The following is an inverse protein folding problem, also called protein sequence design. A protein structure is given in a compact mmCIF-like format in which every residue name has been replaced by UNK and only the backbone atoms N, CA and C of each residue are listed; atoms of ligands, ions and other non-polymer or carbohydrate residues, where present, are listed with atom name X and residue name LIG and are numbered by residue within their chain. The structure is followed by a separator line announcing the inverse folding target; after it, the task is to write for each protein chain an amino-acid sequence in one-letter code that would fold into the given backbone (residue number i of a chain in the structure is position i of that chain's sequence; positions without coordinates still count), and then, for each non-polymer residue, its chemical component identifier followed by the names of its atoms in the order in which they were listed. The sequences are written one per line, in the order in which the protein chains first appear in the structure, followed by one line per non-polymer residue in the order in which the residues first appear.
data_IF_184520630809
#
_entry.id   IF_184520630809
#
_cell.length_a   1.000
_cell.length_b   1.000
_cell.length_c   1.000
_cell.angle_alpha   90.00
_cell.angle_beta   90.00
_cell.angle_gamma   90.00
#
_symmetry.space_group_name_H-M   'P 1'
#
loop_
_entity.id
_entity.type
_entity.pdbx_description
1 polymer ?
#
# COMPACT_ATOMS: atom_id res chain seq x y z
N UNK A 1 -27.93 -15.08 6.61
CA UNK A 1 -27.97 -14.88 5.77
C UNK A 1 -27.53 -13.41 4.74
N UNK A 2 -27.39 -13.68 3.60
CA UNK A 2 -26.83 -12.86 2.62
C UNK A 2 -26.41 -11.55 3.18
N UNK A 3 -27.61 -10.96 4.12
CA UNK A 3 -28.27 -9.67 4.63
C UNK A 3 -26.43 -9.09 5.56
N UNK A 4 -26.29 -10.88 6.16
CA UNK A 4 -24.87 -9.88 6.95
C UNK A 4 -23.77 -9.08 6.24
N UNK A 5 -23.06 -10.77 5.26
CA UNK A 5 -22.19 -10.62 4.75
C UNK A 5 -22.22 -9.11 3.72
N UNK A 6 -23.23 -9.02 3.06
CA UNK A 6 -23.16 -7.85 2.37
C UNK A 6 -23.33 -6.55 3.02
N UNK A 7 -23.52 -6.56 4.06
CA UNK A 7 -23.62 -5.34 5.37
C UNK A 7 -22.03 -4.70 5.84
N UNK A 8 -21.26 -5.80 6.21
CA UNK A 8 -19.75 -5.85 5.77
C UNK A 8 -19.49 -5.00 4.38
N UNK A 9 -19.67 -6.13 3.67
CA UNK A 9 -18.90 -5.56 2.10
C UNK A 9 -19.27 -4.06 2.18
N UNK A 10 -20.19 -3.58 2.18
CA UNK A 10 -20.55 -2.39 2.07
C UNK A 10 -19.67 -1.06 2.80
N UNK A 11 -19.12 -1.64 3.66
CA UNK A 11 -18.01 -0.63 4.09
C UNK A 11 -17.02 -0.19 2.76
N UNK A 12 -17.02 -1.15 2.41
CA UNK A 12 -16.33 -0.41 1.28
C UNK A 12 -16.12 -0.72 -0.25
N UNK A 13 -16.89 0.02 -0.92
CA UNK A 13 -17.39 -0.35 -2.62
C UNK A 13 -15.92 -1.18 -3.12
N UNK A 14 -16.91 -1.55 -4.43
CA UNK A 14 -15.76 -2.36 -5.14
C UNK A 14 -14.33 -1.51 -5.72
N UNK A 15 -14.58 -0.01 -6.32
CA UNK A 15 -13.47 0.65 -6.25
C UNK A 15 -12.52 0.89 -5.49
N UNK A 16 -12.85 0.57 -3.82
CA UNK A 16 -11.98 1.37 -2.86
C UNK A 16 -11.17 -0.23 -2.30
N UNK A 17 -11.64 -1.54 -2.59
CA UNK A 17 -10.37 -2.43 -2.65
C UNK A 17 -9.45 -2.39 -3.17
N UNK A 18 -8.31 -2.75 -2.83
CA UNK A 18 -7.00 -2.90 -3.40
C UNK A 18 -6.57 -3.32 -4.64
N UNK A 19 -5.91 -2.94 -5.59
CA UNK A 19 -5.85 -2.96 -6.98
C UNK A 19 -4.51 -3.08 -7.47
N UNK A 20 -4.67 -4.25 -8.31
CA UNK A 20 -3.35 -4.73 -8.69
C UNK A 20 -2.25 -5.32 -7.27
N UNK A 21 -1.45 -5.84 -7.96
CA UNK A 21 -0.14 -6.67 -6.88
C UNK A 21 0.16 -5.92 -5.91
N UNK A 22 0.78 -4.51 -6.26
CA UNK A 22 1.70 -3.77 -5.07
C UNK A 22 0.58 -3.28 -4.32
N UNK A 23 -0.70 -2.87 -4.44
CA UNK A 23 -1.84 -2.27 -3.72
C UNK A 23 -2.34 -3.81 -2.31
N UNK A 24 -2.49 -4.54 -3.37
CA UNK A 24 -2.32 -5.93 -2.51
C UNK A 24 -1.86 -6.08 -1.60
N UNK A 25 0.12 -6.04 -1.67
CA UNK A 25 0.50 -6.42 -0.68
C UNK A 25 0.42 -5.56 0.35
N UNK A 26 0.48 -4.65 -0.18
CA UNK A 26 0.42 -3.12 0.96
C UNK A 26 -0.74 -3.27 1.62
N UNK A 27 -1.59 -3.90 1.33
CA UNK A 27 -2.67 -3.89 2.08
C UNK A 27 -2.82 -4.71 3.24
N UNK A 28 -2.11 -5.72 2.96
CA UNK A 28 -1.94 -7.34 3.77
C UNK A 28 -0.81 -6.76 4.88
N UNK A 29 0.40 -6.43 3.91
CA UNK A 29 1.34 -5.32 5.32
C UNK A 29 0.73 -4.26 6.41
N UNK A 30 -0.03 -3.74 5.75
CA UNK A 30 -1.09 -2.79 6.67
C UNK A 30 -1.92 -3.47 7.61
N UNK A 31 -2.63 -4.10 7.30
CA UNK A 31 -3.07 -5.37 7.69
C UNK A 31 -2.92 -5.58 9.06
N UNK A 32 -1.81 -6.76 8.83
CA UNK A 32 -1.23 -7.34 9.73
C UNK A 32 -0.36 -6.32 11.03
N UNK A 33 0.13 -5.25 10.47
CA UNK A 33 0.67 -4.03 11.32
C UNK A 33 -0.34 -3.73 12.04
N UNK A 34 -1.38 -2.95 11.23
CA UNK A 34 -2.25 -2.10 12.06
C UNK A 34 -3.41 -2.81 13.00
N UNK A 35 -3.30 -4.17 12.30
CA UNK A 35 -4.41 -5.23 13.10
C UNK A 35 -5.52 -4.70 12.55
N UNK A 36 -6.31 -4.66 11.55
CA UNK A 36 -7.06 -3.74 10.89
C UNK A 36 -7.65 -4.49 9.99
N UNK A 37 -8.85 -4.67 9.52
CA UNK A 37 -9.24 -5.54 8.09
C UNK A 37 -10.27 -5.23 7.99
N UNK A 38 -10.88 -4.52 6.45
CA UNK A 38 -10.34 -4.99 5.58
C UNK A 38 -9.53 -3.31 5.54
N UNK A 39 -9.34 -3.30 4.90
CA UNK A 39 -8.34 -2.02 4.16
C UNK A 39 -8.66 -1.23 3.16
N UNK A 40 -9.15 -0.68 2.83
CA UNK A 40 -9.43 -0.20 1.33
C UNK A 40 -8.03 0.85 0.99
N UNK A 41 -8.16 1.09 -0.71
CA UNK A 41 -7.37 1.58 -1.12
C UNK A 41 -6.71 3.23 -0.81
N UNK A 42 -8.02 3.59 -0.56
CA UNK A 42 -8.13 5.24 0.23
C UNK A 42 -8.30 5.51 1.70
N UNK A 43 -7.95 4.58 1.77
CA UNK A 43 -7.78 4.69 3.92
C UNK A 43 -6.91 5.10 4.72
N UNK A 44 -6.86 6.18 4.97
CA UNK A 44 -5.45 6.88 5.57
C UNK A 44 -5.02 6.31 6.50
N UNK A 45 -3.36 6.10 6.60
CA UNK A 45 -2.83 5.72 7.72
C UNK A 45 -3.00 5.69 8.92
N UNK A 46 -3.02 7.18 9.03
CA UNK A 46 -3.45 8.06 10.89
C UNK A 46 -5.02 7.19 10.90
N UNK A 47 -5.68 6.78 10.28
CA UNK A 47 -7.62 7.14 10.72
C UNK A 47 -7.38 5.38 10.89
N UNK A 48 -6.41 4.91 10.75
CA UNK A 48 -6.78 2.94 10.82
C UNK A 48 -5.70 2.83 12.08
N UNK A 49 -5.42 3.59 12.94
CA UNK A 49 -4.30 3.62 14.37
C UNK A 49 -3.15 3.78 13.97
N UNK A 50 -2.72 4.35 12.39
CA UNK A 50 -0.74 4.20 12.62
C UNK A 50 -0.43 5.45 13.58
N UNK A 51 0.97 5.01 13.64
CA UNK A 51 1.58 6.09 14.20
C UNK A 51 2.87 5.91 13.62
N UNK A 52 3.77 6.70 14.21
CA UNK A 52 5.12 7.13 13.58
C UNK A 52 5.96 5.48 13.50
N UNK A 53 5.81 4.47 15.17
CA UNK A 53 6.56 3.12 15.31
C UNK A 53 6.38 2.32 14.13
N UNK A 54 4.65 1.98 14.02
CA UNK A 54 4.10 1.73 12.92
C UNK A 54 4.76 1.74 11.32
N UNK A 55 4.52 2.79 11.64
CA UNK A 55 5.03 3.19 10.22
C UNK A 55 6.30 2.36 9.61
N UNK A 56 7.56 2.95 10.78
CA UNK A 56 8.66 2.35 10.92
C UNK A 56 8.54 1.01 10.65
N UNK A 57 7.85 0.36 11.19
CA UNK A 57 7.36 -1.31 11.02
C UNK A 57 7.53 -1.64 9.60
N UNK A 58 5.98 -0.49 9.26
CA UNK A 58 5.54 -0.62 7.76
C UNK A 58 7.18 -0.58 6.80
N UNK A 59 7.55 0.53 6.99
CA UNK A 59 8.83 0.92 5.81
C UNK A 59 9.72 -0.36 6.11
N UNK A 60 9.70 -1.18 7.17
CA UNK A 60 10.90 -2.09 7.03
C UNK A 60 10.26 -3.36 5.96
N UNK A 61 9.00 -3.99 5.97
CA UNK A 61 8.21 -4.61 5.32
C UNK A 61 8.38 -4.16 3.90
N UNK A 62 8.18 -2.83 3.78
CA UNK A 62 8.27 -2.58 2.36
C UNK A 62 9.55 -2.89 1.72
N UNK A 63 10.24 -2.63 2.32
CA UNK A 63 11.87 -2.97 2.44
C UNK A 63 12.02 -4.38 1.91
N UNK A 64 11.58 -5.23 2.93
CA UNK A 64 12.00 -6.46 2.19
C UNK A 64 11.67 -7.17 1.27
N UNK A 65 10.07 -6.83 1.11
CA UNK A 65 9.04 -7.11 0.42
C UNK A 65 9.62 -7.00 -1.35
N UNK A 66 9.17 -5.45 -1.23
CA UNK A 66 9.65 -4.38 -2.53
C UNK A 66 10.86 -4.71 -2.84
N UNK A 67 11.92 -4.48 -1.60
CA UNK A 67 13.48 -4.56 -1.95
C UNK A 67 12.86 -2.83 -2.26
N UNK A 68 12.40 -2.09 -1.98
CA UNK A 68 12.17 -0.49 -2.01
C UNK A 68 12.32 0.30 -0.39
N UNK A 69 13.54 1.46 -0.70
CA UNK A 69 13.88 2.35 0.42
C UNK A 69 12.68 3.26 0.36
N UNK A 70 11.85 3.66 1.51
CA UNK A 70 11.37 5.12 1.71
C UNK A 70 11.33 6.00 2.54
N UNK A 71 11.13 6.63 2.40
CA UNK A 71 11.31 7.46 4.04
C UNK A 71 10.45 7.71 4.72
N UNK A 72 10.60 7.79 5.81
CA UNK A 72 9.38 8.09 6.88
C UNK A 72 8.42 8.71 6.01
N UNK A 73 8.96 10.16 6.03
CA UNK A 73 7.61 11.23 5.43
C UNK A 73 6.83 10.83 5.04
N UNK A 74 6.99 9.66 3.75
CA UNK A 74 6.54 9.28 2.33
C UNK A 74 5.05 8.90 3.05
N UNK A 75 5.18 8.26 4.27
CA UNK A 75 3.81 7.45 4.54
C UNK A 75 3.22 8.47 5.38
N UNK A 76 3.97 9.16 6.12
CA UNK A 76 2.77 10.84 6.89
C UNK A 76 2.06 11.75 5.55
N UNK A 77 2.66 11.42 4.42
CA UNK A 77 2.32 12.43 2.95
C UNK A 77 1.27 12.21 2.30
N UNK A 78 1.23 10.69 2.45
CA UNK A 78 0.64 9.40 1.06
C UNK A 78 -0.53 9.49 1.66
N UNK A 79 0.12 8.36 3.25
CA UNK A 79 -1.48 7.70 3.92
C UNK A 79 -2.10 7.28 3.36
N UNK A 80 -1.96 6.80 1.95
CA UNK A 80 -2.75 5.64 1.84
C UNK A 80 -2.00 4.65 0.77
N UNK A 81 -2.48 3.15 0.99
CA UNK A 81 -2.13 2.55 -0.30
C UNK A 81 -1.40 2.78 -1.49
N UNK A 82 -3.03 3.24 -1.85
CA UNK A 82 -3.19 3.78 -3.65
C UNK A 82 -1.80 4.59 -3.59
N UNK A 83 -1.84 5.80 -3.09
CA UNK A 83 -0.64 6.33 -3.28
C UNK A 83 0.67 5.98 -3.18
N UNK A 84 1.15 4.98 -2.07
CA UNK A 84 1.86 4.73 -1.81
C UNK A 84 2.70 3.68 -2.58
N UNK A 85 1.55 2.80 -3.66
CA UNK A 85 1.61 1.84 -4.65
C UNK A 85 2.44 2.60 -5.99
N UNK A 86 1.53 3.66 -6.14
CA UNK A 86 1.82 4.29 -7.50
C UNK A 86 3.65 4.99 -7.23
N UNK A 87 3.81 5.11 -5.99
CA UNK A 87 5.21 5.53 -5.54
C UNK A 87 6.34 4.32 -5.94
N UNK A 88 5.92 3.50 -5.17
CA UNK A 88 6.61 2.09 -5.97
C UNK A 88 6.37 1.65 -6.84
N UNK A 89 5.26 1.43 -7.62
CA UNK A 89 5.64 1.59 -9.59
C UNK A 89 6.23 2.16 -9.94
N UNK A 90 6.14 3.71 -9.81
CA UNK A 90 6.78 4.72 -10.38
C UNK A 90 8.67 4.07 -10.36
N UNK A 91 8.78 3.29 -9.12
CA UNK A 91 10.52 3.13 -8.98
C UNK A 91 11.05 2.29 -9.73
N UNK A 92 9.79 0.92 -9.94
CA UNK A 92 9.92 -0.04 -10.53
C UNK A 92 9.78 0.48 -12.39
N UNK A 93 9.35 1.07 -12.69
CA UNK A 93 8.82 1.57 -13.80
C UNK A 93 10.14 2.22 -14.48
N UNK A 94 11.09 3.15 -13.54
CA UNK A 94 12.22 3.66 -13.76
C UNK A 94 13.40 3.13 -13.87
N UNK A 95 13.22 1.99 -12.66
CA UNK A 95 14.61 1.23 -13.16
C UNK A 95 14.26 -0.04 -14.61
N UNK A 96 13.30 -0.62 -14.99
CA UNK A 96 13.19 -0.99 -15.94
C UNK A 96 13.64 -0.01 -17.25
N UNK A 97 12.87 1.54 -17.40
CA UNK A 97 13.32 2.00 -17.93
C UNK A 97 14.86 2.21 -18.72
N UNK A 98 15.26 2.44 -16.85
CA UNK A 98 16.92 2.66 -17.16
C UNK A 98 17.91 1.50 -17.80
N UNK A 99 16.85 0.01 -17.43
CA UNK A 99 17.48 -0.98 -18.23
C UNK A 99 17.65 -0.96 -19.84
N UNK A 100 16.54 -0.81 -19.86
CA UNK A 100 16.13 -0.59 -21.39
C UNK A 100 17.14 0.04 -22.62
N UNK A 101 16.85 1.26 -21.52
CA UNK A 101 17.88 3.09 -22.57
C UNK A 101 18.85 2.34 -22.63
N UNK A 102 19.94 1.30 -21.67
CA UNK A 102 20.77 0.53 -22.13
C UNK A 102 21.02 0.03 -22.95
N UNK A 103 20.02 -0.58 -23.07
CA UNK A 103 20.08 -1.87 -24.26
C UNK A 103 20.19 -1.51 -25.44
N UNK A 104 18.92 -0.23 -25.59
CA UNK A 104 18.90 0.52 -27.12
C UNK A 104 20.27 0.75 -27.37
N UNK A 105 21.32 1.76 -26.50
CA UNK A 105 22.64 2.07 -26.49
C UNK A 105 23.35 0.75 -27.32
#
# INVERSE_FOLDING_TARGET
MLTFDNHEYTQLAECEFPQGEIEKELAQIWSETLKVSPIGRNDGFFELGGDSLLATTILHKIQDIFGVELPLRVIFELQTIKALAKVIDNIYSRAIGEIFEETDI
#
